data_IF_044993070076
#
_entry.id   IF_044993070076
#
_cell.length_a   1.000
_cell.length_b   1.000
_cell.length_c   1.000
_cell.angle_alpha   90.00
_cell.angle_beta   90.00
_cell.angle_gamma   90.00
#
_symmetry.space_group_name_H-M   'P 1'
#
loop_
_entity.id
_entity.type
_entity.pdbx_description
1 polymer ?
#
# COMPACT_ATOMS: atom_id res chain seq x y z
N UNK A 1 -2.37 -21.47 0.25
CA UNK A 1 -3.49 -20.50 0.19
C UNK A 1 -4.33 -21.06 -1.18
N UNK A 2 -2.94 -20.81 -2.53
CA UNK A 2 -3.39 -21.68 -4.02
C UNK A 2 -3.74 -23.01 -4.28
N UNK A 3 -3.23 -23.75 -2.62
CA UNK A 3 -3.10 -25.41 -3.09
C UNK A 3 -4.60 -25.25 -2.65
N UNK A 4 -5.60 -24.80 -2.22
CA UNK A 4 -6.79 -25.36 -1.57
C UNK A 4 -8.02 -24.08 -1.90
N UNK A 5 -7.68 -23.49 -3.16
CA UNK A 5 -8.54 -22.64 -4.04
C UNK A 5 -9.42 -23.93 -4.89
N UNK A 6 -10.77 -23.59 -4.80
CA UNK A 6 -11.44 -24.62 -5.82
C UNK A 6 -10.95 -24.58 -7.21
N UNK A 7 -11.11 -25.59 -7.84
CA UNK A 7 -10.88 -25.38 -9.68
C UNK A 7 -11.57 -24.47 -10.37
N UNK A 8 -11.26 -23.50 -11.34
CA UNK A 8 -11.86 -22.44 -11.61
C UNK A 8 -11.87 -20.95 -10.83
N UNK A 9 -11.01 -20.99 -9.92
CA UNK A 9 -10.97 -19.78 -9.24
C UNK A 9 -9.78 -18.95 -10.03
N UNK A 10 -10.05 -17.77 -10.40
CA UNK A 10 -8.91 -16.84 -10.71
C UNK A 10 -8.10 -15.98 -9.70
N UNK A 11 -7.10 -15.64 -9.88
CA UNK A 11 -6.33 -14.27 -9.09
C UNK A 11 -5.59 -13.41 -9.97
N UNK A 12 -5.44 -12.36 -9.30
CA UNK A 12 -4.17 -11.46 -9.98
C UNK A 12 -3.56 -10.64 -8.83
N UNK A 13 -2.41 -10.51 -9.11
CA UNK A 13 -1.15 -9.80 -8.51
C UNK A 13 -1.23 -8.85 -8.83
N UNK A 14 -0.87 -7.60 -8.07
CA UNK A 14 -0.26 -6.15 -8.76
C UNK A 14 0.25 -5.30 -7.50
N UNK A 15 1.07 -4.25 -8.05
CA UNK A 15 1.51 -3.85 -6.61
C UNK A 15 0.97 -2.62 -6.66
N UNK A 16 1.49 -1.42 -5.95
CA UNK A 16 1.07 0.36 -6.16
C UNK A 16 2.18 0.65 -6.19
N UNK A 17 2.35 1.23 -7.80
CA UNK A 17 3.65 2.26 -8.07
C UNK A 17 3.46 3.04 -6.97
N UNK A 18 4.97 3.16 -6.57
CA UNK A 18 5.02 4.72 -5.87
C UNK A 18 4.26 4.78 -4.65
N UNK A 19 4.31 3.47 -4.02
CA UNK A 19 3.48 3.84 -2.72
C UNK A 19 3.49 5.03 -1.60
N UNK A 20 4.84 5.18 -1.63
CA UNK A 20 4.89 6.01 -0.39
C UNK A 20 5.14 7.43 -1.27
N UNK A 21 5.20 8.08 -2.38
CA UNK A 21 4.85 8.89 -3.02
C UNK A 21 3.27 9.71 -2.80
N UNK A 22 2.81 8.35 -3.63
CA UNK A 22 1.35 8.81 -3.37
C UNK A 22 0.48 8.99 -1.68
N UNK A 23 1.72 8.92 -0.41
CA UNK A 23 0.88 8.83 0.80
C UNK A 23 1.41 10.29 1.26
N UNK A 24 0.63 11.26 1.19
CA UNK A 24 1.23 12.58 1.42
C UNK A 24 1.40 12.82 3.27
N UNK A 25 2.61 13.25 3.43
CA UNK A 25 2.16 13.71 5.10
C UNK A 25 1.76 15.15 5.30
N UNK A 26 1.02 15.05 6.54
CA UNK A 26 0.07 16.39 6.84
C UNK A 26 1.06 17.56 6.91
N UNK A 27 0.83 18.69 6.47
CA UNK A 27 1.46 19.90 6.99
C UNK A 27 2.16 19.99 7.93
N UNK A 28 1.30 20.07 8.76
CA UNK A 28 1.87 20.34 10.49
C UNK A 28 2.78 18.93 10.72
N UNK A 29 2.94 18.11 10.18
CA UNK A 29 4.32 17.47 10.22
C UNK A 29 5.74 16.78 9.47
N UNK A 30 5.51 17.77 8.18
CA UNK A 30 6.45 17.71 7.41
C UNK A 30 7.75 18.69 7.48
N UNK A 31 7.86 19.67 8.74
CA UNK A 31 8.83 19.63 9.18
C UNK A 31 10.19 18.72 9.55
N UNK A 32 9.56 17.89 10.08
CA UNK A 32 10.03 16.54 10.77
C UNK A 32 10.70 15.52 9.56
N UNK A 33 10.79 15.89 7.94
CA UNK A 33 10.75 15.44 6.92
C UNK A 33 12.05 16.43 5.82
N UNK A 34 12.53 17.27 6.92
CA UNK A 34 13.36 18.03 6.31
C UNK A 34 14.88 17.54 5.70
N UNK A 35 15.71 17.60 4.57
CA UNK A 35 16.68 16.88 4.07
C UNK A 35 17.88 18.32 3.99
N UNK A 36 18.59 18.67 4.35
CA UNK A 36 19.90 19.50 3.87
C UNK A 36 21.06 19.11 3.05
N UNK A 37 20.55 19.45 1.57
CA UNK A 37 21.67 19.03 0.53
C UNK A 37 21.80 20.42 -0.39
N UNK A 38 23.19 20.32 -0.80
CA UNK A 38 23.82 21.35 -1.49
C UNK A 38 23.83 22.66 -1.19
N UNK A 39 23.42 22.93 0.01
CA UNK A 39 23.11 24.41 0.55
C UNK A 39 21.24 25.07 0.56
N UNK A 40 20.67 24.21 0.97
CA UNK A 40 19.28 24.03 0.67
C UNK A 40 18.67 22.92 1.68
N UNK A 41 17.82 23.69 1.96
CA UNK A 41 16.66 22.95 2.35
C UNK A 41 15.46 22.40 1.89
N UNK A 42 15.25 20.91 1.42
CA UNK A 42 14.26 19.80 1.11
C UNK A 42 13.34 19.40 1.84
N UNK A 43 12.17 19.56 1.46
CA UNK A 43 11.07 18.99 2.70
C UNK A 43 10.27 17.94 2.13
N UNK A 44 10.16 16.46 2.51
CA UNK A 44 9.59 15.81 1.73
C UNK A 44 8.12 15.94 2.03
N UNK A 45 7.16 15.75 1.02
CA UNK A 45 5.52 16.09 1.42
C UNK A 45 5.12 14.90 1.13
N UNK A 46 5.43 13.96 0.98
CA UNK A 46 4.78 12.53 1.30
C UNK A 46 5.82 11.23 1.89
N UNK A 47 5.33 10.63 2.32
CA UNK A 47 5.77 9.64 3.85
C UNK A 47 7.30 8.98 2.10
N UNK A 48 8.67 8.76 3.11
CA UNK A 48 9.80 8.67 2.13
C UNK A 48 10.15 6.90 2.30
N UNK A 49 10.91 6.39 1.23
CA UNK A 49 11.67 4.92 1.69
C UNK A 49 12.59 5.37 3.44
N UNK A 50 12.23 3.93 3.65
CA UNK A 50 13.25 4.17 4.69
C UNK A 50 12.90 5.05 6.63
N UNK A 51 11.60 5.78 6.58
CA UNK A 51 10.81 6.15 7.38
C UNK A 51 10.45 5.00 7.87
N UNK A 52 10.53 4.93 9.45
CA UNK A 52 9.99 3.83 9.93
C UNK A 52 8.82 3.46 10.39
N UNK A 53 8.02 4.17 10.03
CA UNK A 53 6.17 4.70 9.84
C UNK A 53 5.92 4.40 8.38
N UNK A 54 6.56 4.80 7.44
CA UNK A 54 6.31 4.89 6.18
C UNK A 54 5.24 3.50 5.71
N UNK A 55 5.62 2.27 5.64
CA UNK A 55 5.15 1.44 5.81
C UNK A 55 3.52 0.93 6.47
N UNK A 56 3.34 1.58 7.27
CA UNK A 56 2.35 1.14 8.73
C UNK A 56 1.02 2.49 8.02
N UNK A 57 1.59 3.69 7.86
CA UNK A 57 1.33 4.89 6.99
C UNK A 57 -0.10 4.58 5.74
N UNK A 58 1.29 4.09 4.96
CA UNK A 58 1.06 3.40 3.61
C UNK A 58 -0.47 1.83 4.05
N UNK A 59 0.05 1.02 5.14
CA UNK A 59 -0.64 0.19 5.23
C UNK A 59 -2.30 0.44 5.49
N UNK A 60 -2.65 1.39 6.16
CA UNK A 60 -3.90 2.07 6.19
C UNK A 60 -4.36 2.09 4.89
N UNK A 61 -4.18 3.17 3.93
CA UNK A 61 -4.41 2.65 2.15
C UNK A 61 -4.93 1.31 1.77
N UNK A 62 -3.86 0.34 2.35
CA UNK A 62 -3.31 -0.60 1.90
C UNK A 62 -4.98 -1.59 2.41
N UNK A 63 -4.91 -1.21 3.61
CA UNK A 63 -6.30 -1.80 4.65
C UNK A 63 -7.61 -1.69 3.94
N UNK A 64 -7.96 -0.09 3.24
CA UNK A 64 -8.99 0.22 2.46
C UNK A 64 -9.00 -0.73 1.46
N UNK A 65 -7.86 -0.62 0.81
CA UNK A 65 -8.13 -1.26 -0.87
C UNK A 65 -8.62 -2.41 -0.36
N UNK A 66 -8.17 -3.67 0.72
CA UNK A 66 -8.77 -5.18 0.67
C UNK A 66 -10.23 -4.65 1.26
N UNK A 67 -10.74 -3.72 2.18
CA UNK A 67 -11.76 -3.69 2.91
C UNK A 67 -12.78 -3.66 1.55
N UNK A 68 -12.33 -2.61 0.60
CA UNK A 68 -13.34 -2.80 -0.97
C UNK A 68 -13.54 -3.93 -1.53
N UNK A 69 -12.14 -4.87 -1.81
CA UNK A 69 -12.37 -6.06 -2.94
C UNK A 69 -13.14 -7.01 -2.01
N UNK A 70 -13.00 -7.17 -0.65
CA UNK A 70 -14.09 -8.06 0.08
C UNK A 70 -15.71 -7.50 0.07
N UNK A 71 -15.37 -6.35 0.12
CA UNK A 71 -17.15 -5.90 0.16
C UNK A 71 -17.47 -6.29 -1.10
N UNK A 72 -16.44 -6.53 -2.08
CA UNK A 72 -17.04 -6.66 -3.59
C UNK A 72 -17.22 -8.35 -4.15
N UNK A 73 -17.23 -9.17 -2.87
CA UNK A 73 -17.14 -10.55 -2.79
C UNK A 73 -15.95 -10.89 -3.32
N UNK A 74 -14.70 -10.57 -3.68
CA UNK A 74 -12.68 -10.93 -3.64
C UNK A 74 -12.64 -11.12 -2.44
N UNK A 75 -11.79 -12.59 -2.83
CA UNK A 75 -11.36 -13.36 -1.31
C UNK A 75 -11.24 -14.90 -1.81
N UNK A 76 -9.96 -15.34 -0.71
CA UNK A 76 -9.03 -14.93 -0.10
C UNK A 76 -8.17 -13.78 -0.52
N UNK A 77 -8.11 -12.67 -0.21
CA UNK A 77 -6.75 -11.91 -0.53
C UNK A 77 -5.51 -11.82 0.37
N UNK A 78 -4.06 -11.86 -0.14
CA UNK A 78 -3.24 -11.13 0.85
C UNK A 78 -2.74 -9.74 -0.07
N UNK A 79 -2.02 -9.30 1.13
CA UNK A 79 -1.43 -7.92 1.31
C UNK A 79 -0.19 -8.18 1.78
N UNK A 80 1.19 -7.35 1.18
CA UNK A 80 2.41 -7.93 1.61
C UNK A 80 2.67 -5.61 1.18
N UNK A 81 2.76 -4.53 2.26
CA UNK A 81 3.05 -3.66 1.73
C UNK A 81 2.24 -2.48 0.78
N UNK A 82 2.97 -2.59 -0.72
CA UNK A 82 2.18 -2.49 -1.68
C UNK A 82 1.58 -3.58 -2.71
N UNK A 83 2.44 -4.80 -2.69
CA UNK A 83 1.82 -5.97 -2.88
C UNK A 83 0.48 -6.68 -3.03
N UNK A 84 -0.04 -7.12 -3.63
CA UNK A 84 -1.12 -7.49 -3.78
C UNK A 84 -1.49 -8.75 -4.23
N UNK A 85 -2.27 -9.84 -3.83
CA UNK A 85 -2.65 -10.87 -4.33
C UNK A 85 -4.13 -11.00 -3.62
N UNK A 86 -4.82 -11.58 -4.81
CA UNK A 86 -6.58 -10.87 -5.22
C UNK A 86 -7.22 -11.94 -5.57
N UNK A 87 -8.46 -12.84 -5.19
CA UNK A 87 -8.77 -14.16 -5.52
C UNK A 87 -10.23 -14.08 -5.41
N UNK A 88 -10.61 -14.19 -7.08
CA UNK A 88 -12.00 -14.58 -7.51
C UNK A 88 -12.20 -16.16 -7.73
N UNK A 89 -13.47 -16.47 -6.72
CA UNK A 89 -14.10 -17.50 -6.63
C UNK A 89 -15.17 -17.66 -7.87
N UNK A 90 -15.14 -18.72 -8.08
CA UNK A 90 -16.23 -19.22 -9.10
C UNK A 90 -17.28 -19.17 -9.05
N UNK A 91 -18.73 -18.45 -9.40
CA UNK A 91 -19.44 -19.01 -9.39
C UNK A 91 -20.71 -20.34 -8.70
#
# INVERSE_FOLDING_TARGET
>A
MILALPPGATAATFNISSAYRITPVHPSQQHALCIWWHGKVYIDRAVCFSLSSSAGVFGAVADMLVAIYCARGYGPLKKWVDDFFVVHLPD
#
